data_IF_973829913725
#
_entry.id   IF_973829913725
#
_cell.length_a   1.000
_cell.length_b   1.000
_cell.length_c   1.000
_cell.angle_alpha   90.00
_cell.angle_beta   90.00
_cell.angle_gamma   90.00
#
_symmetry.space_group_name_H-M   'P 1'
#
loop_
_entity.id
_entity.type
_entity.pdbx_description
1 polymer ?
#
# COMPACT_ATOMS: atom_id res chain seq x y z
N UNK A 1 -17.98 1.59 0.59
CA UNK A 1 -16.87 1.37 -0.08
C UNK A 1 -16.65 -0.29 -0.53
N UNK A 2 -16.54 -0.52 -1.67
CA UNK A 2 -16.44 -2.12 -2.05
C UNK A 2 -15.39 -2.71 -1.84
N UNK A 3 -15.28 -3.98 -1.50
CA UNK A 3 -14.35 -5.00 -0.84
C UNK A 3 -13.14 -4.89 -2.05
N UNK A 4 -13.27 -4.36 -3.21
CA UNK A 4 -12.17 -4.17 -4.29
C UNK A 4 -11.37 -2.96 -3.65
N UNK A 5 -11.86 -2.06 -3.15
CA UNK A 5 -11.54 -0.69 -2.77
C UNK A 5 -10.73 -1.26 -1.75
N UNK A 6 -10.89 -1.54 -0.54
CA UNK A 6 -10.55 -2.45 0.47
C UNK A 6 -9.03 -3.12 0.26
N UNK A 7 -9.47 -4.01 -0.55
CA UNK A 7 -8.25 -4.99 -0.74
C UNK A 7 -7.22 -3.79 -1.11
N UNK A 8 -7.20 -3.75 -2.65
CA UNK A 8 -6.08 -2.52 -2.82
C UNK A 8 -5.74 -1.44 -2.52
N UNK A 9 -6.80 -0.84 -1.24
CA UNK A 9 -5.67 0.12 -0.64
C UNK A 9 -5.10 -0.06 0.27
N UNK A 10 -5.39 -1.54 1.23
CA UNK A 10 -4.52 -2.36 2.18
C UNK A 10 -3.62 -2.88 1.29
N UNK A 11 -3.06 -3.28 -0.11
CA UNK A 11 -2.25 -3.30 -0.83
C UNK A 11 -1.10 -2.42 -0.65
N UNK A 12 -1.57 -1.12 -1.01
CA UNK A 12 -1.02 0.00 -1.10
C UNK A 12 -0.65 0.56 0.38
N UNK A 13 -0.82 0.22 1.24
CA UNK A 13 -0.61 0.44 2.37
C UNK A 13 0.81 -0.64 2.91
N UNK A 14 0.57 -1.75 2.56
CA UNK A 14 1.20 -2.59 2.80
C UNK A 14 2.45 -2.67 2.09
N UNK A 15 2.67 -2.14 0.72
CA UNK A 15 3.95 -1.51 -0.16
C UNK A 15 4.39 -0.21 0.82
N UNK A 16 3.69 0.54 1.14
CA UNK A 16 4.12 1.48 2.13
C UNK A 16 4.79 1.34 3.17
N UNK A 17 4.37 0.46 3.86
CA UNK A 17 5.00 0.10 5.09
C UNK A 17 6.06 -1.26 5.32
N UNK A 18 6.04 -1.98 4.52
CA UNK A 18 6.77 -2.92 3.94
C UNK A 18 7.35 -3.08 2.87
N UNK A 19 8.24 -2.07 2.17
CA UNK A 19 9.01 -1.87 0.81
C UNK A 19 9.69 -2.74 0.39
N UNK A 20 10.28 -3.79 1.52
CA UNK A 20 10.82 -4.56 1.52
C UNK A 20 10.65 -5.91 1.40
N UNK A 21 9.22 -6.24 1.31
CA UNK A 21 8.79 -6.94 1.32
C UNK A 21 8.66 -8.10 -0.04
N UNK A 22 8.98 -6.84 -1.18
CA UNK A 22 9.00 -7.14 -2.51
C UNK A 22 10.50 -7.24 -2.94
N UNK A 23 10.96 -8.38 -3.12
CA UNK A 23 12.41 -8.21 -4.43
C UNK A 23 12.12 -7.25 -5.51
N UNK A 24 13.46 -7.01 -5.97
CA UNK A 24 13.02 -5.77 -7.06
C UNK A 24 12.58 -6.75 -8.39
N UNK A 25 12.83 -7.77 -8.40
CA UNK A 25 12.10 -8.88 -9.54
C UNK A 25 10.16 -9.08 -9.43
N UNK A 26 9.68 -9.03 -7.87
CA UNK A 26 8.51 -9.39 -7.68
C UNK A 26 8.30 -7.84 -8.34
N UNK A 27 8.59 -6.96 -8.09
CA UNK A 27 7.97 -5.17 -8.32
C UNK A 27 8.03 -5.66 -9.76
N UNK A 28 9.27 -5.66 -10.58
CA UNK A 28 8.95 -5.59 -12.16
C UNK A 28 7.76 -6.95 -12.84
N UNK A 29 7.84 -7.76 -12.06
CA UNK A 29 6.69 -8.42 -12.56
C UNK A 29 5.49 -7.91 -12.42
N UNK A 30 5.49 -7.26 -10.70
CA UNK A 30 4.17 -7.30 -10.63
C UNK A 30 3.42 -5.73 -11.45
N UNK A 31 4.93 -4.77 -11.48
CA UNK A 31 4.63 -3.73 -12.41
C UNK A 31 3.65 -4.30 -13.65
N UNK A 32 4.22 -5.00 -14.58
CA UNK A 32 3.98 -5.43 -15.88
C UNK A 32 2.42 -6.11 -15.64
N UNK A 33 2.04 -7.27 -14.73
CA UNK A 33 1.20 -7.37 -14.63
C UNK A 33 -0.32 -6.28 -14.37
N UNK A 34 -0.23 -5.66 -13.65
CA UNK A 34 -1.11 -4.79 -13.76
C UNK A 34 -1.33 -2.99 -14.78
N UNK A 35 -0.26 -2.91 -15.97
CA UNK A 35 -0.27 -1.87 -16.90
C UNK A 35 -1.67 -2.38 -17.55
N UNK A 36 -1.83 -3.79 -17.93
CA UNK A 36 -3.12 -4.14 -19.04
C UNK A 36 -4.35 -4.05 -17.87
N UNK A 37 -4.29 -3.83 -16.59
CA UNK A 37 -5.66 -3.84 -15.88
C UNK A 37 -5.84 -2.31 -16.04
N UNK A 38 -7.52 -2.50 -16.44
CA UNK A 38 -8.28 -1.17 -16.35
C UNK A 38 -9.28 -1.19 -15.66
N UNK A 39 -9.95 -2.16 -14.56
CA UNK A 39 -10.93 -2.36 -13.89
C UNK A 39 -10.32 -2.54 -12.78
N UNK A 40 -10.88 -1.37 -11.63
CA UNK A 40 -10.07 -1.85 -9.64
C UNK A 40 -10.58 -3.19 -9.62
N UNK A 41 -11.68 -3.91 -9.93
CA UNK A 41 -12.03 -5.59 -9.60
C UNK A 41 -10.78 -6.69 -10.33
N UNK A 42 -10.59 -6.02 -11.61
CA UNK A 42 -9.80 -6.97 -12.26
C UNK A 42 -7.96 -6.41 -11.00
N UNK A 43 -7.77 -5.66 -11.21
CA UNK A 43 -7.00 -4.83 -10.21
C UNK A 43 -6.37 -5.91 -9.22
N UNK A 44 -7.60 -5.37 -8.05
CA UNK A 44 -7.95 -6.65 -6.97
C UNK A 44 -7.42 -7.88 -7.20
N UNK A 45 -8.57 -8.61 -8.39
CA UNK A 45 -8.37 -10.13 -8.39
C UNK A 45 -7.32 -10.81 -8.71
N UNK A 46 -6.30 -9.52 -9.56
CA UNK A 46 -4.59 -10.14 -9.49
C UNK A 46 -3.76 -9.98 -8.34
N UNK A 47 -3.88 -9.10 -7.90
CA UNK A 47 -3.71 -8.88 -6.42
C UNK A 47 -3.50 -9.86 -5.10
N UNK A 48 -5.05 -10.39 -5.17
CA UNK A 48 -5.24 -11.20 -4.45
C UNK A 48 -4.56 -12.82 -5.27
N UNK A 49 -4.43 -13.00 -6.26
CA UNK A 49 -4.33 -14.13 -6.97
C UNK A 49 -3.26 -14.36 -6.92
N UNK A 50 -1.76 -13.05 -7.01
CA UNK A 50 -0.69 -12.81 -6.59
C UNK A 50 -0.11 -13.15 -5.24
N UNK A 51 -0.89 -12.48 -4.57
CA UNK A 51 -0.76 -12.35 -2.94
C UNK A 51 -0.63 -13.87 -3.01
N UNK A 52 -1.32 -14.61 -3.39
CA UNK A 52 -1.88 -16.14 -2.96
C UNK A 52 -0.86 -17.00 -3.42
N UNK A 53 0.32 -16.68 -3.97
CA UNK A 53 1.60 -17.19 -4.43
C UNK A 53 2.94 -16.98 -3.58
N UNK A 54 2.80 -16.00 -2.79
CA UNK A 54 3.54 -15.93 -1.45
C UNK A 54 2.87 -15.60 -0.27
N UNK A 55 3.00 -16.63 0.48
CA UNK A 55 2.29 -17.18 2.14
C UNK A 55 2.77 -15.61 2.85
N UNK A 56 3.37 -15.33 2.76
CA UNK A 56 3.74 -14.26 3.32
C UNK A 56 3.00 -12.80 3.30
N UNK A 57 3.25 -12.58 1.74
CA UNK A 57 2.05 -11.71 1.31
C UNK A 57 0.82 -11.85 1.90
N UNK A 58 0.16 -12.73 1.23
CA UNK A 58 -0.93 -13.43 1.78
C UNK A 58 -1.38 -12.94 2.99
N UNK A 59 -0.40 -13.15 4.12
CA UNK A 59 -0.82 -13.62 5.67
C UNK A 59 -0.88 -11.49 5.95
N UNK A 60 -0.19 -11.05 5.32
CA UNK A 60 0.23 -9.35 5.85
C UNK A 60 -1.06 -8.97 4.97
N UNK A 61 -1.47 -8.89 3.65
CA UNK A 61 -2.71 -8.30 3.19
C UNK A 61 -3.80 -8.47 3.87
N UNK A 62 -3.92 -10.28 4.68
CA UNK A 62 -4.98 -10.32 5.51
C UNK A 62 -5.27 -9.69 6.41
N UNK A 63 -4.48 -9.39 7.16
CA UNK A 63 -4.39 -8.37 8.17
C UNK A 63 -4.50 -7.31 8.05
N UNK A 64 -4.27 -6.79 7.18
CA UNK A 64 -3.83 -5.62 7.31
C UNK A 64 -6.06 -5.33 6.73
N UNK A 65 -6.42 -5.84 5.55
CA UNK A 65 -7.78 -6.43 5.58
C UNK A 65 -8.77 -6.74 6.57
N UNK A 66 -8.29 -7.44 7.43
CA UNK A 66 -9.46 -7.67 8.47
C UNK A 66 -9.13 -6.33 9.43
N UNK A 67 -8.12 -5.75 9.93
CA UNK A 67 -8.17 -4.18 10.77
C UNK A 67 -8.88 -3.75 10.14
N UNK A 68 -9.16 -3.07 8.60
CA UNK A 68 -9.81 -2.15 8.18
C UNK A 68 -11.65 -3.10 8.26
N UNK A 69 -11.85 -4.05 7.77
CA UNK A 69 -13.30 -4.61 7.48
C UNK A 69 -13.17 -4.44 9.16
N UNK A 70 -12.90 -4.81 10.01
CA UNK A 70 -13.32 -4.35 11.38
C UNK A 70 -13.99 -2.56 12.06
N UNK A 71 -12.44 -2.26 11.56
CA UNK A 71 -12.62 -0.57 11.17
C UNK A 71 -13.86 -0.01 10.85
N UNK A 72 -14.05 -0.25 9.64
CA UNK A 72 -15.34 0.48 8.73
C UNK A 72 -16.79 -0.35 9.94
N UNK A 73 -16.92 -1.46 9.86
CA UNK A 73 -17.97 -2.19 10.16
C UNK A 73 -18.34 -0.97 11.71
N UNK A 74 -16.94 -1.06 12.51
CA UNK A 74 -17.50 -0.41 13.74
C UNK A 74 -17.99 1.45 13.66
N UNK A 75 -17.84 1.70 12.21
CA UNK A 75 -18.26 2.99 11.58
C UNK A 75 -19.61 3.17 11.28
N UNK A 76 -19.98 2.35 11.39
CA UNK A 76 -21.52 1.96 11.05
C UNK A 76 -22.60 2.10 12.27
N UNK A 77 -21.90 1.51 12.98
CA UNK A 77 -22.56 1.01 14.37
C UNK A 77 -22.49 2.03 15.94
N UNK A 78 -22.49 3.15 15.40
CA UNK A 78 -21.92 4.07 16.53
C UNK A 78 -21.46 5.30 17.10
N UNK A 79 -22.19 6.62 16.95
CA UNK A 79 -22.46 7.59 17.01
C UNK A 79 -20.93 8.00 17.91
N UNK A 80 -19.94 8.66 17.45
CA UNK A 80 -18.42 9.22 18.66
C UNK A 80 -17.28 8.74 17.90
N UNK A 81 -17.21 7.78 16.87
CA UNK A 81 -15.92 7.02 15.92
C UNK A 81 -14.91 8.37 16.06
N UNK A 82 -14.13 8.40 16.26
CA UNK A 82 -12.87 9.15 15.29
C UNK A 82 -12.65 9.05 14.34
N UNK A 83 -13.05 10.30 13.45
CA UNK A 83 -13.23 9.94 11.63
C UNK A 83 -11.77 9.01 11.04
N UNK A 84 -11.88 7.86 11.49
CA UNK A 84 -10.78 7.22 10.49
C UNK A 84 -11.26 7.09 9.15
N UNK A 85 -11.06 8.06 8.44
CA UNK A 85 -11.63 8.18 6.93
C UNK A 85 -10.00 7.17 6.05
N UNK A 86 -10.60 5.98 5.44
CA UNK A 86 -9.86 5.63 4.94
C UNK A 86 -9.22 6.38 3.42
N UNK A 87 -8.21 6.44 3.00
CA UNK A 87 -7.82 7.44 2.02
C UNK A 87 -8.83 7.12 0.85
N UNK A 88 -9.02 7.93 0.14
CA UNK A 88 -9.57 7.83 -1.53
C UNK A 88 -8.93 7.63 -2.74
N UNK A 89 -9.38 6.75 -3.00
CA UNK A 89 -8.27 5.57 -4.14
C UNK A 89 -8.97 6.57 -5.38
N UNK A 90 -8.08 7.35 -5.87
CA UNK A 90 -8.66 8.10 -6.92
C UNK A 90 -7.99 7.75 -8.43
N UNK A 91 -6.61 7.21 -7.82
CA UNK A 91 -5.99 6.24 -8.99
C UNK A 91 -5.10 5.23 -8.43
N UNK A 92 -5.73 4.27 -8.34
CA UNK A 92 -4.89 3.07 -7.45
C UNK A 92 -4.08 2.47 -8.12
N UNK A 93 -4.01 2.25 -9.24
CA UNK A 93 -2.98 1.57 -10.41
C UNK A 93 -1.68 2.66 -10.84
N UNK A 94 -1.97 3.51 -10.53
CA UNK A 94 -0.99 4.67 -10.91
C UNK A 94 0.11 4.90 -9.45
N UNK A 95 -0.95 4.43 -7.78
CA UNK A 95 -0.71 4.49 -6.77
C UNK A 95 0.42 3.67 -6.64
N UNK A 96 0.20 2.13 -7.02
CA UNK A 96 0.93 1.45 -6.96
C UNK A 96 2.14 1.03 -8.28
N UNK A 97 1.99 1.53 -8.86
CA UNK A 97 3.17 1.65 -10.28
C UNK A 97 4.03 2.77 -9.77
N UNK A 98 3.57 3.82 -8.76
CA UNK A 98 4.30 5.09 -8.29
C UNK A 98 5.12 4.32 -6.94
N UNK A 99 4.91 3.65 -6.12
CA UNK A 99 5.22 2.83 -5.15
C UNK A 99 6.17 1.81 -5.83
N UNK A 100 6.17 1.03 -6.79
CA UNK A 100 6.94 -0.57 -7.21
C UNK A 100 8.47 0.51 -8.36
N UNK A 101 7.59 1.99 -8.85
CA UNK A 101 9.04 2.51 -9.09
C UNK A 101 9.87 3.29 -8.30
N UNK A 102 9.31 3.43 -7.23
CA UNK A 102 10.35 4.12 -6.07
C UNK A 102 11.37 3.24 -5.46
N UNK A 103 12.43 3.99 -5.98
CA UNK A 103 13.77 3.20 -5.52
C UNK A 103 13.34 3.00 -3.52
N UNK A 104 13.86 1.62 -3.00
CA UNK A 104 13.73 1.99 -1.62
C UNK A 104 13.46 3.20 -1.21
N UNK A 105 13.34 3.48 -0.05
CA UNK A 105 13.41 4.87 0.17
C UNK A 105 14.64 4.94 0.93
N UNK A 106 15.13 5.91 0.35
CA UNK A 106 16.70 6.74 0.71
C UNK A 106 16.22 7.36 2.37
N UNK A 107 16.80 5.93 3.19
CA UNK A 107 17.17 6.48 4.36
C UNK A 107 17.13 7.88 5.15
N UNK A 108 15.24 8.59 5.14
CA UNK A 108 15.56 9.90 4.95
C UNK A 108 15.66 10.13 6.12
N UNK A 109 16.61 10.36 7.28
CA UNK A 109 16.93 11.31 8.01
C UNK A 109 17.10 10.87 9.76
N UNK A 110 18.37 11.30 9.94
CA UNK A 110 18.68 11.95 11.29
C UNK A 110 19.07 12.68 10.36
N UNK A 111 18.35 14.16 10.57
CA UNK A 111 18.65 15.57 10.77
C UNK A 111 20.13 15.96 11.73
N UNK A 112 21.39 15.76 11.45
CA UNK A 112 22.12 16.68 12.15
C UNK A 112 21.87 18.14 11.83
N UNK A 113 21.31 18.90 12.42
CA UNK A 113 21.18 20.57 12.51
C UNK A 113 22.79 20.92 12.76
N UNK A 114 23.05 21.40 12.09
CA UNK A 114 23.78 22.65 11.73
C UNK A 114 24.97 23.27 12.77
N UNK A 115 25.55 24.42 12.56
CA UNK A 115 26.55 25.01 11.78
C UNK A 115 27.80 25.15 11.76
N UNK A 116 29.04 25.05 10.65
CA UNK A 116 30.09 26.52 11.29
C UNK A 116 30.86 26.63 9.97
N UNK A 117 30.30 28.02 8.95
CA UNK A 117 31.21 28.66 8.45
C UNK A 117 31.88 29.26 9.28
N UNK A 118 33.24 29.01 8.98
CA UNK A 118 34.36 30.25 8.66
C UNK A 118 35.69 29.90 8.21
N UNK A 119 35.76 30.81 6.93
CA UNK A 119 36.91 31.04 6.39
C UNK A 119 38.29 31.33 7.47
N UNK A 120 39.76 30.93 7.53
CA UNK A 120 40.65 31.26 7.17
C UNK A 120 41.76 31.19 7.62
#
# INVERSE_FOLDING_TARGET
>A
MSIYEITVNAFIHLLNEQPTLLSSSQQEELAELLIPLSSLEQLSDTLVTWCEEDPQLDEALQGIESAWKEKAALQDKGAGGTGYSLPKLSDPKNQILNILRRPEPAQLSTPATVPESSSK
#
